data_IF_571873515448
#
_entry.id   IF_571873515448
#
_cell.length_a   1.000
_cell.length_b   1.000
_cell.length_c   1.000
_cell.angle_alpha   90.00
_cell.angle_beta   90.00
_cell.angle_gamma   90.00
#
_symmetry.space_group_name_H-M   'P 1'
#
loop_
_entity.id
_entity.type
_entity.pdbx_description
1 polymer ?
#
# COMPACT_ATOMS: atom_id res chain seq x y z
N UNK A 1 -9.66 -4.89 8.30
CA UNK A 1 -9.10 -4.84 9.57
C UNK A 1 -8.32 -3.43 9.19
N UNK A 2 -8.16 -2.97 10.42
CA UNK A 2 -7.13 -2.02 10.76
C UNK A 2 -5.73 -1.89 11.06
N UNK A 3 -5.70 -3.05 12.15
CA UNK A 3 -4.80 -3.25 13.05
C UNK A 3 -3.83 -3.98 12.35
N UNK A 4 -2.60 -3.01 12.81
CA UNK A 4 -1.33 -3.81 12.52
C UNK A 4 -0.33 -4.53 13.83
N UNK A 5 0.45 -5.64 13.41
CA UNK A 5 1.42 -5.83 14.46
C UNK A 5 2.95 -5.81 13.54
N UNK A 6 3.66 -5.35 14.29
CA UNK A 6 5.01 -5.62 13.85
C UNK A 6 5.59 -6.81 14.62
N UNK A 7 6.41 -7.86 13.81
CA UNK A 7 7.14 -9.08 14.36
C UNK A 7 8.91 -8.13 14.16
N UNK A 8 9.17 -8.79 15.97
CA UNK A 8 10.55 -8.93 16.15
C UNK A 8 12.02 -9.38 15.84
N UNK A 9 11.21 -10.64 15.45
CA UNK A 9 12.23 -12.17 15.44
C UNK A 9 11.55 -12.76 15.84
N UNK A 10 11.02 -12.66 17.37
CA UNK A 10 10.50 -13.24 18.06
C UNK A 10 9.06 -13.59 18.45
N UNK A 11 8.26 -12.48 18.65
CA UNK A 11 7.00 -12.04 18.69
C UNK A 11 6.32 -10.52 17.82
N UNK A 12 5.00 -10.85 17.94
CA UNK A 12 3.98 -9.94 17.39
C UNK A 12 3.68 -8.51 18.63
N UNK A 13 3.87 -7.55 17.80
CA UNK A 13 3.28 -6.46 18.96
C UNK A 13 2.49 -5.78 18.10
N UNK A 14 1.06 -5.67 18.45
CA UNK A 14 0.44 -4.26 18.17
C UNK A 14 0.67 -3.14 18.28
N UNK A 15 0.63 -2.56 17.11
CA UNK A 15 1.20 -1.27 16.91
C UNK A 15 -0.25 -0.15 16.33
N UNK A 16 0.48 0.80 15.73
CA UNK A 16 -0.24 1.65 15.33
C UNK A 16 -1.50 1.38 14.56
N UNK A 17 -2.79 1.38 14.08
CA UNK A 17 -3.76 0.96 13.27
C UNK A 17 -3.63 1.90 12.09
N UNK A 18 -3.78 1.73 10.94
CA UNK A 18 -4.20 2.19 9.69
C UNK A 18 -5.74 3.05 9.77
N UNK A 19 -5.34 4.05 9.13
CA UNK A 19 -6.51 5.10 8.99
C UNK A 19 -7.41 4.60 8.38
N UNK A 20 -7.63 3.68 7.58
CA UNK A 20 -8.33 2.63 6.74
C UNK A 20 -8.54 1.43 6.76
N UNK A 21 -9.62 1.01 7.56
CA UNK A 21 -9.55 -0.68 7.42
C UNK A 21 -9.33 -1.24 6.17
N UNK A 22 -8.76 -2.29 5.72
CA UNK A 22 -8.16 -2.61 4.73
C UNK A 22 -8.12 -4.47 4.54
N UNK A 23 -8.47 -5.17 3.44
CA UNK A 23 -7.82 -5.97 2.88
C UNK A 23 -7.83 -6.24 1.67
N UNK A 24 -6.66 -7.46 1.29
CA UNK A 24 -6.83 -7.19 -0.24
C UNK A 24 -5.57 -6.02 -0.70
N UNK A 25 -4.79 -5.50 0.15
CA UNK A 25 -3.72 -4.39 0.30
C UNK A 25 -2.78 -4.78 -0.63
N UNK A 26 -2.25 -3.89 -0.75
CA UNK A 26 -0.74 -4.21 -1.96
C UNK A 26 0.25 -3.28 -0.11
N UNK A 27 1.84 -4.01 -0.73
CA UNK A 27 2.75 -3.01 0.08
C UNK A 27 3.90 -3.21 -0.67
N UNK A 28 4.60 -2.36 -0.41
CA UNK A 28 6.15 -2.23 -0.21
C UNK A 28 6.96 -3.59 0.36
N UNK A 29 6.95 -4.59 -0.32
CA UNK A 29 7.43 -5.84 0.61
C UNK A 29 8.76 -6.37 1.54
N UNK A 30 9.75 -5.86 0.84
CA UNK A 30 11.10 -5.58 1.48
C UNK A 30 11.40 -4.53 2.21
N UNK A 31 10.47 -3.53 2.39
CA UNK A 31 10.53 -2.30 3.23
C UNK A 31 11.35 -2.71 4.77
N UNK A 32 11.72 -2.29 5.54
CA UNK A 32 12.36 -1.66 6.58
C UNK A 32 11.15 -1.68 7.81
N UNK A 33 11.05 -2.24 8.65
CA UNK A 33 9.76 -2.17 9.92
C UNK A 33 9.34 -0.73 9.75
N UNK A 34 10.32 0.28 9.49
CA UNK A 34 10.15 1.48 10.01
C UNK A 34 9.33 2.36 9.17
N UNK A 35 9.73 1.56 7.65
CA UNK A 35 9.08 2.55 6.61
C UNK A 35 8.96 1.54 5.20
N UNK A 36 7.38 1.56 5.80
CA UNK A 36 6.70 0.65 4.69
C UNK A 36 5.29 1.19 4.53
N UNK A 37 4.97 1.16 2.89
CA UNK A 37 3.36 1.48 2.36
C UNK A 37 2.52 0.02 2.20
N UNK A 38 1.37 1.01 2.22
CA UNK A 38 0.23 0.02 2.06
C UNK A 38 -0.70 0.62 1.21
N UNK A 39 -1.19 0.20 -0.09
CA UNK A 39 -1.91 0.50 -0.75
C UNK A 39 -3.01 -0.33 -1.56
N UNK A 40 -4.30 0.54 -1.52
CA UNK A 40 -5.19 0.26 -2.55
C UNK A 40 -6.23 -0.97 -1.17
N UNK A 41 -6.74 -1.66 -1.97
CA UNK A 41 -7.48 -3.09 -0.74
C UNK A 41 -8.93 -2.77 -0.89
N UNK A 42 -9.83 -3.20 -0.10
CA UNK A 42 -10.92 -2.95 0.45
C UNK A 42 -11.75 -2.41 1.85
N UNK A 43 -12.21 -1.43 2.15
CA UNK A 43 -13.55 -1.40 2.57
C UNK A 43 -14.75 -2.13 0.99
N UNK A 44 -15.35 -2.24 1.08
CA UNK A 44 -16.48 -2.58 -0.19
C UNK A 44 -15.81 -2.17 -1.67
N UNK A 45 -15.84 -1.46 -2.49
CA UNK A 45 -15.78 -1.31 -3.82
C UNK A 45 -14.58 -1.34 -4.00
N UNK A 46 -13.60 -1.56 -3.10
CA UNK A 46 -11.88 -0.87 -2.82
C UNK A 46 -11.60 0.42 -2.39
N UNK A 47 -10.43 0.60 -2.21
CA UNK A 47 -10.09 1.99 -2.26
C UNK A 47 -8.60 2.12 -2.92
N UNK A 48 -8.49 3.52 -3.74
CA UNK A 48 -7.27 3.76 -3.91
C UNK A 48 -6.19 4.28 -2.79
N UNK A 49 -6.91 4.29 -1.52
CA UNK A 49 -5.81 5.15 -0.32
C UNK A 49 -4.40 4.59 -0.36
N UNK A 50 -2.95 5.41 -0.06
CA UNK A 50 -2.18 5.05 0.04
C UNK A 50 -1.80 5.33 1.79
N UNK A 51 -1.11 4.41 2.43
CA UNK A 51 -0.35 4.80 3.70
C UNK A 51 0.66 4.95 3.77
N UNK A 52 1.46 5.57 4.97
CA UNK A 52 3.01 5.49 4.97
C UNK A 52 3.30 5.15 6.59
N UNK A 53 3.99 4.17 6.89
CA UNK A 53 4.13 3.61 8.24
C UNK A 53 5.97 4.49 8.02
N UNK A 54 6.00 4.95 9.68
CA UNK A 54 7.56 5.36 10.07
C UNK A 54 7.56 5.39 11.19
N UNK A 55 7.00 3.87 11.65
CA UNK A 55 7.94 3.36 13.02
C UNK A 55 6.74 3.82 14.05
N UNK A 56 6.14 4.47 14.00
CA UNK A 56 4.68 5.01 14.84
C UNK A 56 3.62 5.61 14.45
N UNK A 57 3.57 6.07 12.88
CA UNK A 57 2.16 6.04 12.79
C UNK A 57 1.83 5.48 11.25
N UNK A 58 0.55 5.42 10.87
CA UNK A 58 0.13 5.43 9.56
C UNK A 58 -0.18 6.80 9.32
N UNK A 59 0.40 7.70 8.10
CA UNK A 59 -0.11 8.91 7.34
C UNK A 59 -0.51 8.70 5.89
N UNK A 60 -1.79 9.05 5.52
CA UNK A 60 -1.86 8.99 4.25
C UNK A 60 -0.95 10.31 3.50
N UNK A 61 -1.34 9.17 2.57
CA UNK A 61 -0.18 9.68 1.61
C UNK A 61 -0.38 9.94 0.19
N UNK A 62 -0.20 10.51 -1.32
CA UNK A 62 -0.64 10.57 -2.51
C UNK A 62 -1.42 8.56 -3.02
N UNK A 63 -2.35 9.03 -3.62
CA UNK A 63 -3.60 8.15 -3.31
C UNK A 63 -3.00 7.10 -5.03
N UNK A 64 -3.42 5.65 -5.38
CA UNK A 64 -3.22 5.56 -6.76
C UNK A 64 -4.17 6.43 -7.56
N UNK A 65 -4.30 6.31 -8.57
CA UNK A 65 -4.88 6.59 -9.71
C UNK A 65 -6.45 5.92 -10.05
N UNK A 66 -6.59 4.89 -9.20
CA UNK A 66 -7.89 4.09 -9.51
C UNK A 66 -8.14 2.97 -8.31
N UNK A 67 -9.21 3.08 -7.67
CA UNK A 67 -9.64 2.27 -6.55
C UNK A 67 -9.54 1.02 -7.17
N UNK A 68 -9.06 0.10 -6.12
CA UNK A 68 -8.65 -1.58 -6.71
C UNK A 68 -8.28 -2.12 -5.55
N UNK A 69 -8.85 -3.70 -5.17
CA UNK A 69 -7.95 -4.45 -4.85
C UNK A 69 -7.33 -5.76 -5.13
N UNK A 70 -7.05 -6.71 -3.96
CA UNK A 70 -6.23 -7.81 -4.47
C UNK A 70 -4.87 -7.18 -4.99
N UNK A 71 -4.65 -6.40 -5.06
CA UNK A 71 -3.61 -5.51 -5.63
C UNK A 71 -2.04 -6.53 -5.14
N UNK A 72 -1.44 -6.69 -6.43
CA UNK A 72 -0.02 -7.01 -6.01
C UNK A 72 0.91 -5.70 -5.79
N UNK A 73 2.18 -6.07 -4.97
CA UNK A 73 3.03 -4.67 -4.89
C UNK A 73 4.33 -5.54 -4.38
N UNK A 74 5.61 -4.24 -4.89
CA UNK A 74 6.86 -4.54 -4.02
C UNK A 74 7.64 -3.00 -3.92
N UNK A 75 8.35 -2.95 -3.05
CA UNK A 75 9.45 -2.41 -2.98
C UNK A 75 10.21 -2.21 -1.69
N UNK A 76 11.20 -1.48 -1.42
CA UNK A 76 12.38 -1.19 -0.80
C UNK A 76 11.76 -0.39 0.42
N UNK A 77 11.01 0.42 0.44
CA UNK A 77 10.72 1.85 1.60
C UNK A 77 9.69 2.55 1.15
N UNK A 78 9.02 2.98 2.07
CA UNK A 78 8.25 4.11 1.61
C UNK A 78 8.83 5.45 0.82
N UNK A 79 9.78 5.15 0.37
CA UNK A 79 10.63 6.07 -0.84
C UNK A 79 10.58 5.63 -2.34
N UNK A 80 10.04 4.08 -2.21
CA UNK A 80 10.74 3.58 -3.41
C UNK A 80 9.27 2.29 -3.60
N UNK A 81 8.37 2.27 -4.57
CA UNK A 81 7.62 1.12 -4.47
C UNK A 81 6.70 0.84 -5.69
N UNK A 82 6.12 -0.08 -5.91
CA UNK A 82 5.21 -0.49 -7.37
C UNK A 82 3.92 -1.15 -6.65
N UNK A 83 2.77 -0.80 -7.62
CA UNK A 83 1.93 -1.47 -7.08
C UNK A 83 1.60 -1.86 -8.86
N UNK A 84 0.57 -2.94 -9.00
CA UNK A 84 0.69 -3.81 -10.06
C UNK A 84 -0.61 -4.20 -9.90
N UNK A 85 -1.65 -4.40 -11.28
CA UNK A 85 -2.67 -5.61 -11.36
C UNK A 85 -3.94 -5.24 -10.32
N UNK A 86 -4.69 -6.26 -9.81
CA UNK A 86 -5.74 -6.51 -8.79
C UNK A 86 -7.03 -6.15 -9.45
N UNK A 87 -8.21 -5.89 -8.79
CA UNK A 87 -9.60 -5.68 -9.31
C UNK A 87 -9.89 -4.34 -9.08
N UNK A 88 -11.22 -4.42 -10.03
CA UNK A 88 -11.53 -3.10 -10.36
C UNK A 88 -13.05 -3.42 -10.49
N UNK A 89 -14.10 -2.25 -10.47
CA UNK A 89 -15.50 -2.80 -9.94
C UNK A 89 -15.41 -2.45 -12.02
N UNK A 90 -16.06 -3.27 -13.26
CA UNK A 90 -16.28 -4.66 -12.71
C UNK A 90 -14.76 -5.22 -13.16
N UNK A 91 -14.08 -5.93 -12.95
CA UNK A 91 -13.07 -7.04 -13.45
C UNK A 91 -11.84 -6.54 -13.24
N UNK A 92 -11.06 -6.81 -13.59
CA UNK A 92 -9.60 -6.63 -13.26
C UNK A 92 -8.82 -6.14 -13.91
N UNK A 93 -7.66 -5.09 -13.47
CA UNK A 93 -7.06 -4.06 -14.02
C UNK A 93 -5.29 -4.79 -14.69
N UNK A 94 -4.53 -3.85 -15.44
CA UNK A 94 -2.98 -4.44 -15.71
C UNK A 94 -2.91 -3.79 -15.77
N UNK A 95 -3.34 -2.24 -14.82
CA UNK A 95 -2.36 -0.71 -14.97
C UNK A 95 -1.02 -1.07 -13.95
N UNK A 96 -0.31 -0.41 -13.60
CA UNK A 96 1.27 -0.58 -12.57
C UNK A 96 1.14 0.32 -12.51
N UNK A 97 1.75 0.98 -11.20
CA UNK A 97 1.84 2.89 -10.56
C UNK A 97 3.11 2.36 -9.59
N UNK A 98 4.00 3.72 -10.25
CA UNK A 98 5.17 3.39 -9.12
C UNK A 98 5.21 4.18 -8.30
N UNK A 99 5.39 4.49 -7.27
CA UNK A 99 5.84 5.28 -5.93
C UNK A 99 7.23 5.88 -5.88
N UNK A 100 7.96 6.96 -6.04
CA UNK A 100 9.01 7.71 -5.68
C UNK A 100 8.70 8.94 -4.56
N UNK A 101 9.54 8.96 -3.55
CA UNK A 101 9.47 9.81 -2.35
C UNK A 101 9.82 11.11 -3.04
N UNK A 102 10.13 11.53 -3.65
CA UNK A 102 10.65 13.14 -4.12
C UNK A 102 9.66 13.45 -4.40
N UNK A 103 8.37 13.44 -4.83
CA UNK A 103 7.53 14.05 -4.97
C UNK A 103 6.11 13.83 -4.17
N UNK A 104 5.90 12.50 -3.20
CA UNK A 104 5.17 11.86 -2.71
C UNK A 104 3.99 11.51 -3.81
N UNK A 105 4.05 11.52 -4.96
CA UNK A 105 3.18 11.25 -6.00
C UNK A 105 2.87 9.63 -6.75
N UNK A 106 2.02 9.34 -6.90
CA UNK A 106 2.02 8.20 -7.88
C UNK A 106 1.86 8.10 -9.10
N UNK A 107 3.11 7.48 -10.09
CA UNK A 107 3.09 7.68 -11.36
C UNK A 107 2.87 6.80 -12.02
N UNK A 108 1.65 6.82 -12.67
CA UNK A 108 1.48 5.38 -14.11
C UNK A 108 2.32 4.92 -14.78
N UNK A 109 3.01 3.91 -14.63
CA UNK A 109 3.83 3.18 -15.68
C UNK A 109 3.20 2.42 -16.76
N UNK A 110 3.47 3.24 -17.86
CA UNK A 110 2.19 2.47 -18.85
C UNK A 110 3.34 1.20 -19.42
N UNK A 111 2.42 -0.02 -19.46
CA UNK A 111 2.97 -1.37 -20.16
C UNK A 111 2.28 -1.30 -21.26
N UNK A 112 3.10 -1.91 -22.44
CA UNK A 112 2.80 -1.87 -23.58
C UNK A 112 2.23 -3.29 -24.12
#
# INVERSE_FOLDING_TARGET
>A
KAQTEEYDGSSFTEVGDLNTARGGSGSSMNAPNASTLIFAGSPGSGTANTESWNGTSWTEVANLSTSRWDVGGAGDSVTSAIAFGGSISPGVTTATEEWTAADFEIKTVTTS
#
